data_IF_451296283803
#
_entry.id   IF_451296283803
#
_cell.length_a   1.000
_cell.length_b   1.000
_cell.length_c   1.000
_cell.angle_alpha   90.00
_cell.angle_beta   90.00
_cell.angle_gamma   90.00
#
_symmetry.space_group_name_H-M   'P 1'
#
loop_
_entity.id
_entity.type
_entity.pdbx_description
1 polymer ?
#
# COMPACT_ATOMS: atom_id res chain seq x y z
N UNK A 1 -6.26 6.46 19.35
CA UNK A 1 -6.63 6.96 18.08
C UNK A 1 -7.45 6.59 17.11
N UNK A 2 -7.78 7.52 16.41
CA UNK A 2 -8.51 7.56 14.88
C UNK A 2 -7.49 7.84 13.67
N UNK A 3 -7.38 6.93 12.82
CA UNK A 3 -6.36 6.82 11.28
C UNK A 3 -6.63 8.25 10.67
N UNK A 4 -8.28 7.95 10.72
CA UNK A 4 -8.65 9.37 9.62
C UNK A 4 -9.05 9.05 8.04
N UNK A 5 -8.40 8.02 7.65
CA UNK A 5 -8.01 6.90 6.70
C UNK A 5 -9.61 6.61 5.95
N UNK A 6 -9.56 6.92 4.68
CA UNK A 6 -10.37 6.54 3.73
C UNK A 6 -11.50 5.28 3.88
N UNK A 7 -10.49 4.52 4.50
CA UNK A 7 -11.00 2.56 5.21
C UNK A 7 -12.00 2.81 6.47
N UNK A 8 -11.37 3.70 7.49
CA UNK A 8 -12.01 4.30 8.49
C UNK A 8 -13.06 4.90 8.54
N UNK A 9 -13.63 5.36 7.65
CA UNK A 9 -14.81 6.35 7.22
C UNK A 9 -15.40 5.48 6.53
N UNK A 10 -15.19 4.95 5.16
CA UNK A 10 -16.13 3.59 4.64
C UNK A 10 -16.56 2.35 5.55
N UNK A 11 -16.08 1.80 7.17
CA UNK A 11 -16.46 1.16 7.95
C UNK A 11 -16.92 1.98 8.85
N UNK A 12 -16.48 3.16 9.42
CA UNK A 12 -17.19 3.53 10.18
C UNK A 12 -18.91 4.30 9.43
N UNK A 13 -19.30 4.47 8.38
CA UNK A 13 -20.22 4.01 7.82
C UNK A 13 -21.17 3.36 7.08
N UNK A 14 -20.77 2.29 7.92
CA UNK A 14 -21.07 0.97 7.25
C UNK A 14 -21.20 0.56 6.41
N UNK A 15 -20.11 1.03 5.31
CA UNK A 15 -20.48 0.67 4.02
C UNK A 15 -19.40 -0.71 3.95
N UNK A 16 -19.16 -1.33 2.67
CA UNK A 16 -18.65 -2.66 2.22
C UNK A 16 -17.32 -1.73 1.61
N UNK A 17 -15.76 -2.16 2.12
CA UNK A 17 -14.75 -1.25 1.58
C UNK A 17 -14.19 -2.65 0.48
N UNK A 18 -13.60 -1.89 -0.33
CA UNK A 18 -13.17 -2.61 -1.49
C UNK A 18 -11.82 -2.10 -1.46
N UNK A 19 -10.16 -3.61 -1.13
CA UNK A 19 -8.88 -3.03 -1.29
C UNK A 19 -8.59 -3.62 -2.37
N UNK A 20 -6.84 -3.26 -3.13
CA UNK A 20 -6.47 -3.38 -4.17
C UNK A 20 -5.44 -4.28 -3.27
N UNK A 21 -4.02 -5.17 -3.47
CA UNK A 21 -2.95 -5.33 -3.00
C UNK A 21 -1.88 -4.84 -4.31
N UNK A 22 -0.79 -4.22 -3.68
CA UNK A 22 0.43 -3.58 -4.81
C UNK A 22 1.85 -4.35 -4.12
N UNK A 23 2.45 -5.06 -5.02
CA UNK A 23 3.35 -5.32 -4.56
C UNK A 23 4.90 -4.35 -4.97
N UNK A 24 5.53 -3.85 -4.30
CA UNK A 24 7.08 -3.37 -4.66
C UNK A 24 8.08 -3.96 -5.34
N UNK A 25 8.29 -3.73 -6.60
CA UNK A 25 9.32 -4.41 -7.15
C UNK A 25 10.78 -4.87 -7.19
N UNK A 26 11.30 -6.05 -7.72
CA UNK A 26 12.33 -5.78 -7.50
C UNK A 26 13.07 -4.84 -8.30
N UNK A 27 14.48 -4.23 -7.90
CA UNK A 27 15.03 -2.79 -7.91
C UNK A 27 13.93 -2.41 -7.36
N UNK A 28 14.54 -0.87 -8.38
CA UNK A 28 13.94 0.61 -7.68
C UNK A 28 13.49 1.55 -8.89
N UNK A 29 12.88 0.72 -9.93
CA UNK A 29 12.48 1.36 -10.84
C UNK A 29 10.88 2.32 -10.84
N UNK A 30 10.44 2.83 -10.34
CA UNK A 30 8.63 3.66 -9.99
C UNK A 30 8.23 3.86 -11.14
N UNK A 31 8.42 3.11 -12.29
CA UNK A 31 7.61 3.22 -13.38
C UNK A 31 6.64 1.97 -13.45
N UNK A 32 7.43 1.08 -12.62
CA UNK A 32 5.95 -0.51 -12.02
C UNK A 32 5.33 -0.26 -11.32
N UNK A 33 5.63 0.91 -10.04
CA UNK A 33 4.73 1.33 -9.42
C UNK A 33 3.58 2.53 -9.62
N UNK A 34 3.92 3.27 -10.94
CA UNK A 34 3.22 3.95 -11.65
C UNK A 34 2.40 2.82 -12.63
N UNK A 35 2.56 2.09 -13.29
CA UNK A 35 1.81 1.12 -14.52
C UNK A 35 0.93 0.61 -13.60
N UNK A 36 1.05 -0.08 -12.49
CA UNK A 36 0.51 -1.07 -11.49
C UNK A 36 -0.62 -0.15 -11.11
N UNK A 37 -0.28 0.84 -10.62
CA UNK A 37 -1.44 1.97 -9.56
C UNK A 37 -2.89 2.67 -10.73
N UNK A 38 -1.80 2.36 -11.94
CA UNK A 38 -3.05 3.21 -12.87
C UNK A 38 -4.22 2.26 -12.82
N UNK A 39 -4.43 0.82 -12.39
CA UNK A 39 -4.85 0.14 -12.62
C UNK A 39 -6.05 -0.26 -11.03
N UNK A 40 -5.77 0.68 -10.23
CA UNK A 40 -6.51 0.68 -8.93
C UNK A 40 -7.31 1.82 -8.54
N UNK A 41 -6.33 3.35 -9.10
CA UNK A 41 -6.87 4.84 -8.96
C UNK A 41 -8.47 4.72 -9.55
N UNK A 42 -9.13 4.78 -8.10
CA UNK A 42 -10.66 5.50 -8.81
C UNK A 42 -11.36 3.97 -8.47
N UNK A 43 -10.85 2.68 -8.42
CA UNK A 43 -11.44 1.22 -8.66
C UNK A 43 -11.42 0.72 -6.82
N UNK A 44 -10.65 1.01 -6.01
CA UNK A 44 -10.35 0.63 -4.69
C UNK A 44 -10.20 1.72 -3.30
N UNK A 45 -10.88 1.58 -2.59
CA UNK A 45 -10.95 2.48 -1.47
C UNK A 45 -9.14 2.61 -0.72
N UNK A 46 -8.49 1.37 -0.90
CA UNK A 46 -7.34 1.48 -0.39
C UNK A 46 -6.62 0.19 -0.73
N UNK A 47 -5.20 0.64 -0.85
CA UNK A 47 -4.12 -0.49 -1.51
C UNK A 47 -3.42 -1.48 -0.38
N UNK A 48 -3.28 -2.00 -0.03
CA UNK A 48 -2.48 -3.07 0.74
C UNK A 48 -1.07 -3.11 -0.36
N UNK A 49 -0.02 -2.14 0.64
CA UNK A 49 1.45 -2.75 0.22
C UNK A 49 2.28 -3.38 0.66
N UNK A 50 2.75 -4.03 0.42
CA UNK A 50 3.22 -5.62 0.95
C UNK A 50 4.53 -5.69 1.25
N UNK A 51 5.43 -5.30 2.46
CA UNK A 51 6.71 -5.86 2.95
C UNK A 51 7.15 -6.96 2.66
N UNK A 52 8.43 -7.14 1.64
CA UNK A 52 9.10 -8.14 1.34
C UNK A 52 8.63 -9.56 0.99
N UNK A 53 7.59 -9.86 0.37
CA UNK A 53 6.75 -11.16 0.17
C UNK A 53 7.71 -11.77 -0.65
N UNK A 54 7.11 -12.98 -0.01
CA UNK A 54 8.36 -14.38 0.09
C UNK A 54 9.40 -13.82 0.32
N UNK A 55 10.19 -13.11 1.35
CA UNK A 55 11.25 -12.75 2.00
C UNK A 55 12.14 -12.47 1.08
N UNK A 56 11.91 -12.06 -0.21
CA UNK A 56 12.94 -11.25 -1.30
C UNK A 56 12.91 -10.15 -0.93
N UNK A 57 13.36 -9.58 -1.22
CA UNK A 57 14.06 -8.09 -0.88
C UNK A 57 13.93 -7.22 -1.93
N UNK A 58 13.02 -5.94 -2.10
CA UNK A 58 12.28 -5.30 -2.97
C UNK A 58 12.40 -4.00 -2.73
N UNK A 59 11.60 -2.64 -4.03
CA UNK A 59 11.78 -1.64 -3.51
C UNK A 59 11.18 -1.64 -1.88
N UNK A 60 11.85 -0.40 -1.03
CA UNK A 60 10.82 0.20 0.29
C UNK A 60 9.31 0.02 0.04
N UNK A 61 8.73 -0.66 0.98
CA UNK A 61 7.49 -0.64 0.52
C UNK A 61 6.86 1.27 1.11
N UNK A 62 7.21 1.35 2.68
CA UNK A 62 7.35 3.16 2.65
C UNK A 62 7.16 3.80 1.10
N UNK A 63 8.53 3.91 0.35
CA UNK A 63 8.37 4.63 -1.12
C UNK A 63 7.33 4.44 -1.94
N UNK A 64 7.04 2.98 -1.88
CA UNK A 64 5.89 2.73 -2.76
C UNK A 64 4.86 3.34 -2.29
N UNK A 65 4.29 3.46 -0.98
CA UNK A 65 3.56 3.83 -0.10
C UNK A 65 3.25 5.99 -0.80
N UNK A 66 4.42 6.24 -0.50
CA UNK A 66 4.26 7.70 -0.95
C UNK A 66 4.05 7.83 -2.21
N UNK A 67 5.13 6.99 -3.12
CA UNK A 67 4.29 7.06 -4.61
C UNK A 67 3.15 7.16 -4.82
N UNK A 68 1.89 6.36 -4.20
CA UNK A 68 0.78 5.58 -4.45
C UNK A 68 -0.20 7.48 -4.20
N UNK A 69 0.44 7.82 -2.78
CA UNK A 69 -0.05 8.67 -2.11
C UNK A 69 -0.11 10.02 -3.21
N UNK A 70 1.38 10.52 -3.80
CA UNK A 70 0.92 11.45 -5.06
C UNK A 70 0.33 10.98 -6.16
N UNK A 71 -0.08 9.55 -5.67
CA UNK A 71 -0.96 9.22 -7.29
C UNK A 71 -2.68 9.39 -6.78
N UNK A 72 -2.46 9.63 -5.48
CA UNK A 72 -3.99 10.18 -5.11
C UNK A 72 -4.48 8.79 -4.34
N UNK A 73 -3.76 7.73 -4.32
CA UNK A 73 -4.27 6.48 -3.61
C UNK A 73 -3.97 6.02 -2.14
N UNK A 74 -4.42 6.20 -1.36
CA UNK A 74 -4.50 5.81 -0.23
C UNK A 74 -4.07 4.29 0.32
N UNK A 75 -3.14 4.17 0.43
CA UNK A 75 -1.92 2.97 0.89
C UNK A 75 -2.20 2.19 2.67
N UNK A 76 -2.16 1.19 2.54
CA UNK A 76 -2.29 0.74 3.69
C UNK A 76 -0.84 -0.23 3.85
N UNK A 77 0.05 1.06 4.50
CA UNK A 77 1.41 -0.27 4.60
C UNK A 77 1.50 -1.35 5.59
N UNK A 78 1.48 -2.64 4.95
CA UNK A 78 1.86 -3.76 5.91
C UNK A 78 3.53 -4.00 6.17
N UNK A 79 3.75 -4.04 7.32
CA UNK A 79 5.13 -4.42 7.77
C UNK A 79 5.30 -5.74 8.28
N UNK A 80 6.15 -6.85 7.78
CA UNK A 80 6.95 -7.72 8.67
C UNK A 80 8.04 -8.09 9.22
N UNK A 81 7.41 -8.49 10.56
CA UNK A 81 8.26 -8.16 11.82
C UNK A 81 9.45 -9.12 12.40
N UNK A 82 9.48 -10.30 11.17
CA UNK A 82 10.55 -11.55 11.32
C UNK A 82 11.66 -11.35 11.01
N UNK A 83 12.07 -10.58 10.67
CA UNK A 83 13.15 -10.16 10.45
C UNK A 83 13.94 -8.65 10.92
N UNK A 84 13.29 -8.18 11.66
CA UNK A 84 13.06 -6.75 12.04
C UNK A 84 13.45 -6.80 13.63
N UNK A 85 14.30 -5.70 14.50
CA UNK A 85 14.20 -5.75 16.37
C UNK A 85 13.19 -5.03 16.46
N UNK A 86 13.47 -4.59 17.33
CA UNK A 86 11.93 -3.49 18.15
C UNK A 86 12.61 -2.10 17.57
N UNK A 87 14.02 -1.78 17.21
CA UNK A 87 14.03 -0.53 17.09
C UNK A 87 13.93 -0.67 15.85
#
# INVERSE_FOLDING_TARGET
>A
MKAGSNLEKMFAAGHLAVTGELGPPRGADAHHIHEKGKYLVGLVDSVNVTDNQTAVVRMASMAVCRMLMDMGIEPNLQMVCRDRNRL
#
